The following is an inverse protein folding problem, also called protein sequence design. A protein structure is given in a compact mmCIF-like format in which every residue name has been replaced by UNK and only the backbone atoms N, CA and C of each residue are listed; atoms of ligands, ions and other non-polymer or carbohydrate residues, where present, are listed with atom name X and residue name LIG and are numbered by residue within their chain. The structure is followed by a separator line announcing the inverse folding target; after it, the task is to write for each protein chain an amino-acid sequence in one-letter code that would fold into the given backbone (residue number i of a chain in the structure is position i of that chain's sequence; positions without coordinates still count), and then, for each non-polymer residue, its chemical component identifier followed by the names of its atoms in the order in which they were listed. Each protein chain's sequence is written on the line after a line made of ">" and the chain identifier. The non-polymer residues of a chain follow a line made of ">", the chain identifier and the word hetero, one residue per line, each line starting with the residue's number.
data_IF_732609126986
#
_entry.id   IF_732609126986
#
_cell.length_a   1.000
_cell.length_b   1.000
_cell.length_c   1.000
_cell.angle_alpha   90.00
_cell.angle_beta   90.00
_cell.angle_gamma   90.00
#
_symmetry.space_group_name_H-M   'P 1'
#
loop_
_entity.id
_entity.type
_entity.pdbx_description
1 polymer ?
#
# COMPACT_ATOMS: atom_id res chain seq x y z
N UNK A 1 -9.90 -6.59 30.37
CA UNK A 1 -10.02 -6.11 28.98
C UNK A 1 -10.43 -4.77 28.70
N UNK A 2 -9.35 -3.73 28.48
CA UNK A 2 -9.73 -2.28 28.21
C UNK A 2 -11.56 -2.03 27.78
N UNK A 3 -12.37 -1.11 27.37
CA UNK A 3 -13.21 -1.31 26.49
C UNK A 3 -12.57 -1.04 25.17
N UNK A 4 -13.12 -1.89 23.95
CA UNK A 4 -12.20 -1.35 22.55
C UNK A 4 -13.07 -0.39 22.09
N UNK A 5 -12.19 1.04 21.84
CA UNK A 5 -13.20 2.13 21.47
C UNK A 5 -13.49 1.93 19.97
N UNK A 6 -15.07 2.61 20.16
CA UNK A 6 -15.48 2.27 18.55
C UNK A 6 -15.82 3.81 17.92
N UNK A 7 -15.80 4.18 16.46
CA UNK A 7 -15.16 4.73 15.37
C UNK A 7 -16.56 4.15 14.70
N UNK A 8 -17.71 4.99 14.03
CA UNK A 8 -18.31 4.82 13.15
C UNK A 8 -18.45 6.06 11.97
N UNK A 9 -18.17 5.42 10.56
CA UNK A 9 -18.54 6.61 9.44
C UNK A 9 -19.37 6.41 9.09
N UNK A 10 -20.43 7.10 8.59
CA UNK A 10 -21.83 7.14 7.99
C UNK A 10 -22.26 7.18 6.35
N UNK A 11 -21.00 8.00 5.97
CA UNK A 11 -21.07 8.59 4.71
C UNK A 11 -19.52 8.78 4.20
N UNK A 12 -19.36 8.71 2.44
CA UNK A 12 -17.87 8.32 2.32
C UNK A 12 -17.39 10.08 2.29
N UNK A 13 -16.28 10.27 1.87
CA UNK A 13 -15.84 11.98 2.21
C UNK A 13 -15.71 11.60 0.49
N UNK A 14 -15.43 11.26 -0.18
CA UNK A 14 -15.32 11.40 -1.77
C UNK A 14 -15.92 9.92 -2.22
N UNK A 15 -16.85 10.51 -3.36
CA UNK A 15 -17.27 9.36 -4.24
C UNK A 15 -16.71 9.17 -5.39
N UNK A 16 -15.63 8.32 -5.27
CA UNK A 16 -14.52 7.57 -6.47
C UNK A 16 -15.36 6.62 -7.04
N UNK A 17 -15.96 5.58 -6.64
CA UNK A 17 -16.14 3.94 -7.13
C UNK A 17 -15.00 3.68 -8.04
N UNK A 18 -13.80 3.41 -7.31
CA UNK A 18 -12.64 2.45 -7.59
C UNK A 18 -13.00 1.20 -7.83
N UNK A 19 -12.44 0.62 -8.81
CA UNK A 19 -12.38 -0.79 -8.86
C UNK A 19 -11.48 -1.57 -7.61
N UNK A 20 -10.24 -0.89 -7.75
CA UNK A 20 -9.78 -1.00 -6.58
C UNK A 20 -8.67 0.02 -5.89
N UNK A 21 -9.61 0.88 -4.86
CA UNK A 21 -8.86 2.28 -4.19
C UNK A 21 -7.92 1.60 -3.34
N UNK A 22 -6.45 1.96 -3.47
CA UNK A 22 -5.26 1.55 -2.94
C UNK A 22 -4.48 2.47 -2.82
N UNK A 23 -3.51 2.72 -2.02
CA UNK A 23 -2.40 3.17 -1.85
C UNK A 23 -1.76 4.70 -1.19
N UNK A 24 -2.92 5.06 -0.55
CA UNK A 24 -2.94 6.52 -0.31
C UNK A 24 -2.04 6.50 0.22
N UNK A 25 -1.00 8.32 -0.33
CA UNK A 25 -0.03 8.71 0.66
C UNK A 25 -0.31 10.03 0.56
N UNK A 26 0.02 10.56 1.98
CA UNK A 26 -0.11 12.25 2.04
C UNK A 26 1.37 12.96 1.98
N UNK A 27 0.55 13.35 1.14
CA UNK A 27 2.23 14.42 0.58
C UNK A 27 2.21 15.44 1.11
N UNK A 28 2.83 15.69 2.53
CA UNK A 28 2.52 16.44 3.50
C UNK A 28 2.87 18.21 2.90
N UNK A 29 4.06 18.64 1.83
CA UNK A 29 4.68 19.45 1.27
C UNK A 29 3.84 19.87 0.50
N UNK A 30 2.48 19.25 0.08
CA UNK A 30 1.48 19.63 -1.53
C UNK A 30 0.47 19.86 -0.44
N UNK A 31 0.16 19.32 0.54
CA UNK A 31 -0.96 19.33 1.36
C UNK A 31 -2.22 18.83 0.65
N UNK A 32 -1.63 17.56 0.14
CA UNK A 32 -2.40 16.21 -0.83
C UNK A 32 -2.50 14.87 -0.23
N UNK A 33 -3.69 14.49 -0.60
CA UNK A 33 -3.48 12.70 -0.95
C UNK A 33 -3.52 12.50 -2.12
N UNK A 34 -2.91 11.62 -2.19
CA UNK A 34 -2.39 10.70 -3.57
C UNK A 34 -2.86 9.68 -3.77
N UNK A 35 -3.38 8.78 -4.39
CA UNK A 35 -4.27 7.35 -4.28
C UNK A 35 -3.99 6.45 -5.51
N UNK A 36 -4.46 4.85 -5.54
CA UNK A 36 -4.68 4.77 -6.56
C UNK A 36 -5.73 3.99 -7.29
N UNK A 37 -6.41 4.25 -8.04
CA UNK A 37 -7.32 2.57 -8.37
C UNK A 37 -6.52 1.59 -9.34
N UNK A 38 -6.05 0.55 -8.98
CA UNK A 38 -5.10 -0.31 -9.57
C UNK A 38 -5.43 -0.89 -10.50
N UNK A 39 -6.83 -1.37 -10.58
CA UNK A 39 -7.17 -2.26 -11.74
C UNK A 39 -7.70 -1.08 -12.75
N UNK A 40 -8.62 0.32 -12.76
CA UNK A 40 -8.79 1.02 -13.56
C UNK A 40 -6.90 1.32 -13.87
N UNK A 41 -6.33 1.30 -13.61
CA UNK A 41 -4.61 1.65 -14.29
C UNK A 41 -4.73 3.40 -13.60
N UNK A 42 -4.95 4.13 -12.52
CA UNK A 42 -5.22 5.26 -12.39
C UNK A 42 -4.52 5.74 -11.70
N UNK A 43 -3.86 7.08 -11.04
CA UNK A 43 -3.50 7.60 -10.23
C UNK A 43 -4.07 8.49 -9.45
N UNK A 44 -4.58 9.17 -9.22
CA UNK A 44 -5.05 10.16 -8.03
C UNK A 44 -4.82 11.16 -7.38
N UNK A 45 -5.42 12.18 -6.79
CA UNK A 45 -4.99 12.99 -6.40
C UNK A 45 -6.24 14.06 -6.06
N UNK A 46 -5.86 14.51 -4.76
CA UNK A 46 -6.96 15.47 -3.95
C UNK A 46 -6.46 16.37 -3.27
N UNK A 47 -6.53 18.08 -3.07
CA UNK A 47 -5.94 18.88 -2.29
C UNK A 47 -6.57 19.21 -1.42
N UNK A 48 -6.10 18.74 -0.21
CA UNK A 48 -6.55 18.42 1.13
C UNK A 48 -7.39 20.09 1.53
N UNK A 49 -7.19 21.34 1.00
CA UNK A 49 -7.26 22.38 1.85
C UNK A 49 -8.95 22.77 0.58
N UNK A 50 -8.64 22.24 -0.65
CA UNK A 50 -10.28 22.06 -1.25
C UNK A 50 -10.79 21.58 -0.73
N UNK A 51 -10.57 20.20 -0.29
CA UNK A 51 -11.54 19.02 -0.28
C UNK A 51 -12.28 17.93 -1.44
N UNK A 52 -13.01 17.54 -1.25
CA UNK A 52 -12.90 16.25 -2.55
C UNK A 52 -13.56 17.30 -3.85
N UNK A 53 -13.83 18.25 -3.77
CA UNK A 53 -14.40 18.96 -5.13
C UNK A 53 -12.91 19.37 -5.63
N UNK A 54 -11.83 18.80 -5.26
CA UNK A 54 -10.53 19.13 -6.48
C UNK A 54 -10.25 18.00 -6.90
N UNK A 55 -10.77 16.81 -6.56
CA UNK A 55 -9.94 15.44 -6.98
C UNK A 55 -9.81 15.20 -8.47
N UNK A 56 -8.94 14.96 -9.28
CA UNK A 56 -8.57 14.37 -9.93
C UNK A 56 -7.72 13.61 -10.06
N UNK A 57 -8.18 13.04 -11.56
CA UNK A 57 -6.71 11.43 -12.10
C UNK A 57 -5.66 12.50 -12.49
N UNK A 58 -4.74 11.88 -12.55
CA UNK A 58 -3.39 12.50 -13.12
C UNK A 58 -3.30 12.21 -14.00
N UNK A 59 -3.28 10.56 -14.22
CA UNK A 59 -2.91 10.02 -15.26
C UNK A 59 -3.51 8.31 -15.21
N UNK A 60 -4.59 8.16 -16.26
CA UNK A 60 -4.43 6.60 -16.64
C UNK A 60 -3.61 6.10 -17.35
N UNK A 61 -2.69 5.13 -16.52
CA UNK A 61 -1.72 3.96 -17.24
C UNK A 61 -2.05 2.90 -17.94
N UNK A 62 -1.26 2.71 -19.13
CA UNK A 62 -1.20 1.55 -19.60
C UNK A 62 -0.63 0.19 -18.61
N UNK A 63 -0.21 0.16 -17.21
CA UNK A 63 -0.05 -0.54 -16.17
C UNK A 63 -0.34 -0.62 -14.90
N UNK A 64 -1.06 -1.33 -14.28
CA UNK A 64 -1.67 -1.09 -12.68
C UNK A 64 -0.10 -0.83 -11.84
N UNK A 65 -0.29 -0.07 -10.84
CA UNK A 65 0.48 0.49 -9.96
C UNK A 65 0.00 0.37 -8.52
N UNK A 66 1.04 -0.34 -7.86
CA UNK A 66 0.13 -0.99 -6.56
C UNK A 66 0.55 -0.11 -5.46
N UNK A 67 1.84 0.69 -5.30
CA UNK A 67 1.94 1.49 -3.97
C UNK A 67 2.60 2.63 -4.81
N UNK A 68 3.28 3.61 -4.29
CA UNK A 68 3.75 5.34 -4.33
C UNK A 68 4.70 5.69 -3.51
N UNK A 69 5.76 6.30 -3.49
CA UNK A 69 5.61 6.87 -2.62
C UNK A 69 7.18 8.30 -2.73
N UNK A 70 7.01 9.48 -2.09
CA UNK A 70 7.96 10.27 -2.48
C UNK A 70 9.72 9.89 -2.52
N UNK A 71 10.20 10.41 -3.49
CA UNK A 71 11.77 10.74 -3.53
C UNK A 71 12.51 11.84 -2.50
N UNK A 72 13.44 11.48 -1.56
CA UNK A 72 14.00 12.98 -0.87
C UNK A 72 14.82 13.73 -1.99
N UNK A 73 14.90 14.52 -1.87
CA UNK A 73 15.18 15.47 -2.83
C UNK A 73 14.86 16.02 -3.71
N UNK A 74 13.54 15.21 -4.65
CA UNK A 74 12.77 15.34 -5.80
C UNK A 74 11.30 15.71 -5.80
N UNK A 75 10.92 16.88 -5.79
CA UNK A 75 9.78 17.79 -5.37
C UNK A 75 8.85 17.55 -6.88
N UNK A 76 9.37 16.90 -8.19
CA UNK A 76 8.83 16.69 -9.15
C UNK A 76 8.08 15.15 -9.25
N UNK A 77 8.58 14.48 -8.55
CA UNK A 77 8.53 12.79 -9.08
C UNK A 77 8.33 12.18 -7.98
N UNK A 78 7.60 11.07 -8.22
CA UNK A 78 7.15 9.99 -7.26
C UNK A 78 7.51 9.14 -7.84
N UNK A 79 7.93 7.34 -6.58
CA UNK A 79 8.52 6.33 -7.32
C UNK A 79 7.36 5.58 -7.35
N UNK A 80 7.14 4.58 -7.59
CA UNK A 80 6.67 3.77 -7.65
C UNK A 80 6.36 2.36 -8.00
N UNK A 81 5.81 1.04 -7.71
CA UNK A 81 5.91 -0.29 -7.41
C UNK A 81 4.63 -0.89 -8.64
N UNK A 82 4.40 -1.36 -9.55
CA UNK A 82 3.48 -1.65 -10.37
C UNK A 82 4.07 -3.21 -10.73
N UNK A 83 3.32 -3.29 -12.34
CA UNK A 83 3.07 -4.44 -13.12
C UNK A 83 4.43 -4.83 -13.03
N UNK A 84 5.60 -4.51 -13.99
CA UNK A 84 6.83 -4.82 -13.89
C UNK A 84 8.47 -4.95 -12.98
N UNK A 85 7.63 -3.83 -12.18
CA UNK A 85 8.80 -3.55 -11.27
C UNK A 85 8.72 -2.03 -10.17
N UNK A 86 9.81 -1.29 -10.37
CA UNK A 86 9.84 0.38 -9.73
C UNK A 86 9.99 0.94 -11.06
N UNK A 87 8.92 1.74 -10.95
CA UNK A 87 9.61 3.21 -11.69
C UNK A 87 9.07 4.58 -11.10
N UNK A 88 9.47 5.39 -12.09
CA UNK A 88 9.06 6.98 -11.31
C UNK A 88 8.73 7.78 -12.31
N UNK A 89 7.34 8.33 -11.69
CA UNK A 89 6.35 8.80 -12.06
C UNK A 89 6.24 10.33 -11.62
N UNK A 90 6.15 12.22 -13.44
CA UNK A 90 5.64 12.85 -12.69
C UNK A 90 4.70 13.28 -12.07
N UNK A 91 4.82 14.13 -11.00
CA UNK A 91 3.25 14.44 -9.86
C UNK A 91 2.10 15.28 -10.71
N UNK A 92 2.56 15.94 -11.83
CA UNK A 92 1.94 16.84 -12.16
C UNK A 92 1.23 16.09 -13.52
N UNK A 93 2.16 15.41 -14.74
CA UNK A 93 1.36 14.77 -15.65
C UNK A 93 1.42 13.54 -16.08
N UNK A 94 2.16 12.82 -14.54
CA UNK A 94 2.21 11.23 -14.62
C UNK A 94 3.17 10.56 -15.26
N UNK A 95 3.77 11.44 -16.45
CA UNK A 95 4.56 10.62 -17.51
C UNK A 95 5.40 9.75 -16.66
N UNK A 96 5.84 8.55 -17.12
CA UNK A 96 6.35 7.61 -16.66
C UNK A 96 7.62 6.63 -17.37
N UNK A 97 8.50 6.30 -16.58
CA UNK A 97 9.66 5.12 -16.80
C UNK A 97 10.09 4.31 -15.85
N UNK A 98 10.39 3.37 -16.19
CA UNK A 98 11.14 2.30 -15.61
C UNK A 98 12.43 2.87 -14.64
N UNK A 99 12.69 2.15 -13.45
CA UNK A 99 13.83 2.02 -12.97
C UNK A 99 14.65 0.88 -12.61
N UNK A 100 13.82 -0.11 -12.59
CA UNK A 100 14.07 -1.43 -12.04
C UNK A 100 13.29 -2.49 -12.41
N UNK A 101 12.91 -3.76 -13.35
CA UNK A 101 11.87 -4.43 -13.23
C UNK A 101 12.89 -5.70 -12.37
N UNK A 102 11.96 -6.66 -12.14
CA UNK A 102 11.75 -7.68 -10.78
C UNK A 102 12.20 -8.53 -11.11
N UNK A 103 11.85 -9.49 -12.25
CA UNK A 103 11.72 -10.66 -12.39
C UNK A 103 13.08 -11.13 -13.45
N UNK A 104 13.92 -12.08 -12.98
CA UNK A 104 15.05 -12.98 -13.27
C UNK A 104 14.53 -13.02 -14.80
N UNK A 105 15.81 -13.93 -15.64
CA UNK A 105 15.66 -14.05 -17.20
C UNK A 105 14.38 -15.47 -16.90
N UNK A 106 15.11 -15.88 -16.28
CA UNK A 106 14.37 -17.47 -15.87
C UNK A 106 12.90 -17.51 -15.43
N UNK A 107 12.83 -16.83 -14.85
CA UNK A 107 10.72 -16.11 -14.25
C UNK A 107 10.13 -15.17 -15.54
N UNK A 108 11.07 -14.76 -16.01
CA UNK A 108 10.51 -13.86 -17.77
C UNK A 108 9.60 -14.83 -18.82
N UNK A 109 10.94 -16.04 -19.07
CA UNK A 109 11.08 -17.34 -19.16
C UNK A 109 9.59 -17.91 -18.98
N UNK A 110 9.41 -18.07 -17.29
CA UNK A 110 8.17 -18.69 -16.49
C UNK A 110 7.11 -17.88 -17.04
N UNK A 111 7.12 -16.65 -17.97
CA UNK A 111 5.98 -15.91 -17.67
C UNK A 111 5.62 -14.82 -16.70
N UNK A 112 6.33 -14.87 -15.56
CA UNK A 112 5.83 -14.35 -14.26
C UNK A 112 5.38 -12.19 -14.86
N UNK A 113 6.44 -11.95 -15.64
CA UNK A 113 6.28 -10.89 -16.08
C UNK A 113 4.86 -10.30 -16.01
N UNK A 114 3.95 -11.00 -16.99
CA UNK A 114 2.66 -10.75 -17.49
C UNK A 114 1.70 -11.22 -16.86
N UNK A 115 2.12 -12.07 -15.67
CA UNK A 115 1.06 -12.38 -15.13
C UNK A 115 0.82 -12.25 -13.44
N UNK A 116 1.85 -11.56 -12.74
CA UNK A 116 2.27 -10.57 -11.86
C UNK A 116 1.95 -8.73 -11.68
N UNK A 117 1.73 -8.98 -10.49
CA UNK A 117 2.54 -7.40 -10.29
C UNK A 117 2.57 -7.20 -9.16
N UNK A 118 2.91 -5.88 -8.92
CA UNK A 118 3.29 -5.26 -7.94
C UNK A 118 1.46 -5.08 -6.92
N UNK A 119 1.71 -5.01 -5.44
CA UNK A 119 0.71 -4.68 -4.65
C UNK A 119 0.73 -3.58 -3.56
N UNK A 120 1.11 -3.90 -2.39
CA UNK A 120 1.36 -2.81 -1.55
C UNK A 120 3.25 -2.97 -1.44
N UNK A 121 3.34 -1.67 -0.76
CA UNK A 121 4.70 -1.30 -0.33
C UNK A 121 4.87 -0.26 0.48
N UNK A 122 6.14 -0.14 1.28
CA UNK A 122 6.47 0.98 1.71
C UNK A 122 8.25 1.59 1.56
N UNK A 123 8.60 2.76 2.10
CA UNK A 123 9.63 3.00 2.16
C UNK A 123 10.43 2.91 3.65
N UNK A 124 11.24 2.25 4.09
CA UNK A 124 12.10 2.22 5.25
C UNK A 124 12.84 3.32 5.70
N UNK A 125 13.31 3.18 6.79
CA UNK A 125 14.20 4.42 7.50
C UNK A 125 15.74 4.73 6.69
N UNK A 126 16.04 3.51 6.12
CA UNK A 126 16.98 3.73 5.62
C UNK A 126 16.95 3.99 3.92
N UNK A 127 15.55 4.59 3.47
CA UNK A 127 15.11 5.03 2.23
C UNK A 127 14.81 3.98 0.84
N UNK A 128 14.88 2.58 1.51
CA UNK A 128 14.62 1.66 0.52
C UNK A 128 13.54 1.27 0.25
N UNK A 129 12.87 1.24 -1.04
CA UNK A 129 11.46 0.66 -1.25
C UNK A 129 11.16 -0.76 -1.24
N UNK A 130 10.72 -1.10 -0.42
CA UNK A 130 10.13 -2.35 -0.33
C UNK A 130 8.65 -2.72 -1.16
N UNK A 131 8.60 -3.74 -1.88
CA UNK A 131 7.15 -3.56 -2.41
C UNK A 131 6.70 -5.27 -2.29
N UNK A 132 5.61 -5.33 -2.65
CA UNK A 132 5.19 -7.08 -2.75
C UNK A 132 4.57 -6.89 -4.12
N UNK A 133 4.70 -8.48 -4.56
CA UNK A 133 4.47 -9.01 -6.17
C UNK A 133 3.14 -10.31 -5.86
N UNK A 134 2.56 -10.05 -6.66
CA UNK A 134 1.45 -11.06 -6.35
C UNK A 134 0.87 -11.57 -7.89
N UNK A 135 0.13 -12.54 -8.20
CA UNK A 135 -0.47 -12.97 -9.34
C UNK A 135 -1.59 -11.62 -9.53
N UNK A 136 -1.47 -11.31 -10.43
CA UNK A 136 -2.60 -10.15 -10.87
C UNK A 136 -3.70 -11.16 -11.75
N UNK A 137 -5.23 -10.62 -10.95
CA UNK A 137 -6.17 -11.43 -10.74
C UNK A 137 -6.88 -11.00 -11.98
N UNK A 138 -6.24 -10.12 -12.82
CA UNK A 138 -7.05 -9.09 -14.06
C UNK A 138 -6.31 -10.36 -15.11
N UNK A 139 -6.05 -11.31 -15.05
CA UNK A 139 -5.30 -11.80 -16.26
C UNK A 139 -4.75 -13.18 -15.74
N UNK A 140 -4.68 -13.77 -14.46
CA UNK A 140 -4.65 -15.17 -14.30
C UNK A 140 -5.04 -15.33 -13.01
N UNK A 141 -5.15 -16.69 -12.84
CA UNK A 141 -5.79 -17.61 -11.28
C UNK A 141 -4.79 -17.15 -10.58
N UNK A 142 -5.69 -16.93 -9.02
CA UNK A 142 -4.26 -16.68 -8.18
C UNK A 142 -3.40 -17.89 -7.70
N UNK A 143 -1.86 -17.82 -7.12
CA UNK A 143 -1.10 -18.58 -6.70
C UNK A 143 -0.29 -18.05 -5.95
N UNK A 144 0.82 -18.61 -5.10
CA UNK A 144 1.40 -18.83 -4.58
C UNK A 144 2.56 -17.86 -4.45
N UNK A 145 3.10 -18.06 -5.25
CA UNK A 145 4.64 -17.77 -5.83
C UNK A 145 5.14 -16.32 -6.36
N UNK A 146 4.31 -15.58 -5.14
CA UNK A 146 4.78 -13.72 -5.36
C UNK A 146 6.09 -13.97 -4.61
N UNK A 147 6.67 -12.49 -4.41
CA UNK A 147 7.95 -12.56 -3.73
C UNK A 147 7.27 -10.53 -3.70
N UNK A 148 8.43 -10.52 -2.19
CA UNK A 148 9.10 -8.98 -1.71
C UNK A 148 9.81 -8.98 -2.64
N UNK A 149 10.16 -7.60 -3.31
CA UNK A 149 11.18 -7.10 -3.73
C UNK A 149 11.87 -5.84 -3.02
N UNK A 150 13.03 -5.47 -2.76
CA UNK A 150 13.46 -4.10 -2.16
C UNK A 150 14.41 -3.66 -3.05
N UNK A 151 14.37 -2.10 -3.41
CA UNK A 151 15.06 -1.25 -4.33
C UNK A 151 15.68 -0.66 -3.53
N UNK A 152 16.99 -0.57 -3.16
CA UNK A 152 17.82 0.22 -2.34
C UNK A 152 18.25 1.47 -3.00
N UNK A 153 18.87 2.18 -2.37
CA UNK A 153 19.17 3.54 -3.00
C UNK A 153 19.95 3.91 -4.47
N UNK A 154 21.41 2.33 -3.97
CA UNK A 154 22.45 2.61 -5.56
C UNK A 154 21.43 1.88 -6.60
N UNK A 155 20.37 1.46 -6.28
CA UNK A 155 19.09 0.74 -7.40
C UNK A 155 19.62 -0.60 -7.96
N UNK A 156 20.41 -1.00 -7.03
CA UNK A 156 20.50 -2.69 -6.28
C UNK A 156 19.50 -3.31 -5.88
N UNK A 157 19.20 -4.46 -6.45
CA UNK A 157 17.65 -5.06 -6.08
C UNK A 157 17.92 -6.06 -5.15
N UNK A 158 16.78 -6.18 -4.21
CA UNK A 158 16.99 -7.51 -3.39
C UNK A 158 15.64 -8.28 -3.14
N UNK A 159 15.67 -9.56 -2.67
CA UNK A 159 14.75 -10.38 -2.69
C UNK A 159 14.34 -10.78 -1.22
N UNK A 160 14.02 -10.16 -0.26
CA UNK A 160 14.09 -10.31 1.29
C UNK A 160 13.00 -11.58 1.42
N UNK A 161 11.80 -11.69 0.20
CA UNK A 161 11.23 -12.95 0.58
C UNK A 161 10.39 -13.17 -0.20
N UNK A 162 10.20 -14.84 0.03
CA UNK A 162 9.42 -15.43 -1.58
C UNK A 162 8.42 -15.88 -1.09
N UNK A 163 7.80 -16.43 -1.83
CA UNK A 163 6.15 -17.97 -1.65
C UNK A 163 4.73 -16.84 -1.02
N UNK A 164 5.09 -15.78 -1.63
CA UNK A 164 3.68 -14.83 -1.01
C UNK A 164 2.42 -14.93 -2.15
N UNK A 165 1.86 -14.77 -1.16
CA UNK A 165 0.43 -14.75 -1.91
C UNK A 165 -0.05 -13.58 -2.09
N UNK A 166 -0.32 -13.00 -1.42
CA UNK A 166 -1.45 -11.30 -1.61
C UNK A 166 -0.42 -10.61 -0.57
N UNK A 167 0.63 -10.02 -0.73
CA UNK A 167 1.44 -8.57 -0.11
C UNK A 167 0.53 -7.68 0.27
N UNK A 168 0.65 -7.21 1.66
CA UNK A 168 0.14 -5.94 1.61
C UNK A 168 0.45 -5.44 2.78
N UNK A 169 0.07 -4.72 3.15
CA UNK A 169 0.98 -3.44 4.35
C UNK A 169 1.82 -3.84 4.99
N UNK A 170 2.83 -3.03 4.47
CA UNK A 170 4.58 -2.90 5.58
C UNK A 170 4.74 -2.08 5.96
N UNK A 171 5.20 -2.32 6.95
CA UNK A 171 5.76 -0.88 8.35
C UNK A 171 7.11 -1.36 9.49
N UNK A 172 7.31 -0.53 9.53
CA UNK A 172 8.28 -0.59 10.52
C UNK A 172 8.00 0.59 11.68
N UNK A 173 8.38 -0.41 13.04
CA UNK A 173 8.05 0.26 14.02
C UNK A 173 9.33 1.22 14.78
N UNK A 174 8.26 2.08 15.78
CA UNK A 174 9.09 3.26 15.95
C UNK A 174 11.01 3.24 16.51
N UNK A 175 10.99 2.12 17.00
CA UNK A 175 12.51 1.93 17.25
C UNK A 175 13.36 1.38 15.98
N UNK A 176 12.61 0.94 14.84
CA UNK A 176 13.36 0.86 13.89
C UNK A 176 13.84 -0.41 13.77
N UNK A 177 13.62 -1.57 14.81
CA UNK A 177 13.86 -2.91 14.90
C UNK A 177 12.63 -3.99 14.91
N UNK A 178 11.82 -3.73 14.32
CA UNK A 178 10.59 -4.85 13.75
C UNK A 178 9.91 -4.63 12.51
N UNK A 179 9.60 -4.69 12.02
CA UNK A 179 9.05 -4.99 10.21
C UNK A 179 7.76 -5.60 10.65
N UNK A 180 6.81 -5.02 9.87
CA UNK A 180 5.63 -5.74 10.14
C UNK A 180 5.01 -6.16 8.52
N UNK A 181 4.29 -7.27 8.52
CA UNK A 181 3.69 -7.40 6.84
C UNK A 181 3.04 -8.32 6.84
N UNK A 182 1.77 -7.98 5.89
CA UNK A 182 0.77 -9.10 5.67
C UNK A 182 0.46 -9.27 4.98
N UNK A 183 -0.06 -11.19 4.82
CA UNK A 183 -0.36 -11.74 3.73
C UNK A 183 -1.74 -12.05 3.45
N UNK A 184 -2.43 -11.53 2.95
CA UNK A 184 -3.87 -11.55 3.46
C UNK A 184 -4.52 -12.79 3.17
N UNK A 185 -4.20 -14.23 2.34
CA UNK A 185 -4.78 -15.28 2.76
C UNK A 185 -4.32 -15.89 4.21
N UNK A 186 -3.77 -15.61 4.36
CA UNK A 186 -3.05 -16.29 5.85
C UNK A 186 -4.05 -15.89 7.08
N UNK A 187 -5.23 -14.66 6.64
CA UNK A 187 -5.36 -14.36 7.73
C UNK A 187 -4.55 -13.40 9.39
N UNK A 188 -3.55 -13.40 8.54
CA UNK A 188 -2.23 -12.97 9.69
C UNK A 188 -1.52 -11.76 8.99
N UNK A 189 -1.24 -10.67 10.39
CA UNK A 189 -0.19 -10.03 10.09
C UNK A 189 1.06 -10.27 10.48
N UNK A 190 2.27 -10.80 10.07
CA UNK A 190 3.68 -10.96 10.50
C UNK A 190 4.55 -10.06 11.28
N UNK A 191 5.08 -10.50 11.98
CA UNK A 191 6.21 -9.22 12.38
C UNK A 191 7.39 -9.90 12.20
N UNK A 192 9.07 -9.39 12.10
CA UNK A 192 10.08 -9.95 11.87
C UNK A 192 10.91 -9.13 12.33
N UNK A 193 12.27 -9.83 13.28
CA UNK A 193 13.13 -8.62 13.71
C UNK A 193 13.99 -8.20 12.35
N UNK A 194 13.92 -6.78 12.54
CA UNK A 194 14.70 -5.89 11.30
C UNK A 194 15.97 -5.68 12.07
N UNK A 195 16.50 -5.67 11.03
CA UNK A 195 18.18 -4.58 11.25
C UNK A 195 18.44 -3.36 10.23
N UNK A 196 17.81 -2.18 10.62
CA UNK A 196 18.03 -1.13 9.89
C UNK A 196 19.35 -0.58 9.08
N UNK A 197 20.36 -1.08 9.74
CA UNK A 197 21.82 -1.10 8.99
C UNK A 197 21.90 -1.88 7.51
N UNK A 198 21.38 -3.12 7.77
CA UNK A 198 21.25 -4.17 6.36
C UNK A 198 19.71 -3.63 5.36
N UNK A 199 19.21 -4.26 6.61
CA UNK A 199 17.65 -4.55 6.02
C UNK A 199 17.44 -5.81 6.02
N UNK A 200 18.08 -6.45 6.77
CA UNK A 200 17.87 -8.01 7.13
C UNK A 200 17.05 -8.23 7.87
N UNK A 201 15.77 -9.18 7.41
CA UNK A 201 14.55 -9.77 8.32
C UNK A 201 14.84 -11.20 8.48
N UNK A 202 14.78 -11.34 10.13
CA UNK A 202 14.65 -12.91 10.59
C UNK A 202 13.30 -13.11 11.73
N UNK A 203 13.18 -14.35 11.96
CA UNK A 203 12.46 -14.42 13.20
C UNK A 203 10.78 -14.15 12.83
N UNK A 204 10.75 -14.46 11.62
CA UNK A 204 9.21 -14.59 11.35
C UNK A 204 8.22 -14.97 12.60
N UNK A 205 7.23 -14.21 13.17
CA UNK A 205 5.99 -14.97 13.70
C UNK A 205 5.20 -14.02 13.81
N UNK A 206 3.93 -14.02 14.08
CA UNK A 206 2.64 -13.70 14.39
C UNK A 206 2.73 -12.83 15.30
N UNK A 207 2.10 -11.52 14.47
CA UNK A 207 2.49 -10.13 15.46
C UNK A 207 0.45 -10.12 15.61
N UNK A 208 0.06 -10.36 14.64
CA UNK A 208 -2.10 -10.25 15.24
C UNK A 208 -2.69 -11.44 13.63
N UNK A 209 -3.04 -12.67 14.64
CA UNK A 209 -3.95 -13.38 13.53
C UNK A 209 -5.68 -12.98 13.81
N UNK A 210 -6.15 -13.20 12.93
CA UNK A 210 -8.05 -13.09 12.80
C UNK A 210 -8.41 -13.62 13.76
N UNK A 211 -9.23 -12.87 14.63
CA UNK A 211 -9.96 -13.81 15.52
C UNK A 211 -10.47 -14.71 14.61
N UNK A 212 -10.98 -16.55 15.49
CA UNK A 212 -11.48 -17.50 14.81
C UNK A 212 -12.94 -17.18 15.12
N UNK A 213 -13.50 -16.74 15.76
CA UNK A 213 -14.95 -16.26 15.68
C UNK A 213 -16.02 -16.36 14.52
N UNK A 214 -14.83 -15.71 13.51
CA UNK A 214 -15.75 -14.47 12.12
C UNK A 214 -16.50 -13.68 12.35
N UNK A 215 -16.32 -13.18 13.69
CA UNK A 215 -17.11 -11.52 14.04
C UNK A 215 -17.19 -10.65 13.12
N UNK A 216 -16.21 -10.47 12.00
CA UNK A 216 -15.84 -9.50 11.29
C UNK A 216 -16.07 -9.80 10.03
N UNK A 217 -16.55 -11.45 9.67
CA UNK A 217 -16.82 -12.17 8.60
C UNK A 217 -15.96 -13.22 8.12
N UNK A 218 -17.08 -13.95 7.52
CA UNK A 218 -15.68 -15.65 6.79
C UNK A 218 -15.05 -15.02 5.81
N UNK A 219 -15.09 -14.16 4.79
CA UNK A 219 -13.69 -13.58 3.93
C UNK A 219 -13.10 -12.43 4.35
N UNK A 220 -13.09 -12.09 5.66
CA UNK A 220 -12.42 -11.01 5.97
C UNK A 220 -10.74 -10.93 5.89
N UNK A 221 -9.90 -10.50 5.69
CA UNK A 221 -8.84 -10.43 5.84
C UNK A 221 -8.03 -8.85 5.76
N UNK A 222 -6.72 -9.05 7.06
CA UNK A 222 -5.97 -7.55 6.84
C UNK A 222 -5.27 -7.47 5.27
N UNK A 223 -5.18 -5.83 5.24
CA UNK A 223 -5.33 -5.77 4.09
C UNK A 223 -4.13 -4.31 4.17
N UNK A 224 -4.58 -3.14 4.09
CA UNK A 224 -3.15 -2.16 3.81
C UNK A 224 -3.23 -1.55 5.45
N UNK A 225 -1.81 -1.33 5.96
CA UNK A 225 -2.00 -0.97 7.32
C UNK A 225 -1.01 0.70 7.51
N UNK A 226 -1.16 1.22 8.50
CA UNK A 226 -0.26 2.56 8.78
C UNK A 226 -0.32 1.63 10.72
N UNK A 227 0.77 3.05 11.15
CA UNK A 227 1.20 2.82 12.44
C UNK A 227 0.81 4.51 12.77
N UNK A 228 0.25 4.77 14.35
CA UNK A 228 0.26 6.03 14.60
C UNK A 228 1.65 6.32 15.82
N UNK A 229 1.99 7.46 16.40
CA UNK A 229 3.26 8.03 17.17
C UNK A 229 2.94 6.97 18.58
N UNK A 230 1.94 6.33 19.11
CA UNK A 230 1.93 5.50 20.22
C UNK A 230 2.40 4.15 19.71
N UNK A 231 2.35 3.54 18.76
CA UNK A 231 3.21 2.83 18.02
C UNK A 231 2.12 1.55 18.17
N UNK A 232 0.74 2.27 17.40
CA UNK A 232 -0.54 1.08 17.11
C UNK A 232 -1.02 0.79 15.76
N UNK A 233 -1.15 -0.37 15.38
CA UNK A 233 -1.31 -0.65 13.72
C UNK A 233 -2.49 -0.04 13.54
N UNK A 234 -3.23 0.41 12.72
CA UNK A 234 -4.61 0.56 11.89
C UNK A 234 -4.36 0.08 10.88
N UNK A 235 -5.07 -1.33 10.88
CA UNK A 235 -5.57 -2.56 9.58
C UNK A 235 -6.69 -2.15 9.15
N UNK A 236 -7.02 -2.23 7.66
CA UNK A 236 -8.45 -2.05 6.71
C UNK A 236 -8.36 -3.93 7.33
N UNK A 237 -9.91 -3.92 7.32
CA UNK A 237 -10.31 -5.44 6.66
C UNK A 237 -10.65 -5.44 5.94
N UNK A 238 -10.67 -5.82 4.98
CA UNK A 238 -11.15 -6.31 3.12
C UNK A 238 -12.03 -7.15 3.49
N UNK A 239 -13.24 -7.18 2.98
CA UNK A 239 -14.39 -8.05 3.33
C UNK A 239 -15.05 -8.14 4.76
N UNK A 240 -14.17 -7.18 5.60
CA UNK A 240 -14.79 -6.92 6.78
C UNK A 240 -15.34 -5.57 7.30
N UNK A 241 -15.59 -4.55 6.57
CA UNK A 241 -16.37 -3.35 7.18
C UNK A 241 -15.99 -2.75 8.33
N UNK A 242 -14.66 -2.89 8.47
CA UNK A 242 -13.88 -1.76 9.41
C UNK A 242 -12.41 -2.05 9.20
N UNK A 243 -11.85 -0.70 10.01
CA UNK A 243 -10.46 -0.82 10.48
C UNK A 243 -10.23 -1.22 11.93
N UNK A 244 -9.09 -1.47 11.86
CA UNK A 244 -8.97 -2.35 13.64
C UNK A 244 -7.95 -1.39 14.25
N UNK A 245 -7.72 -0.65 15.58
CA UNK A 245 -6.49 -0.28 15.85
C UNK A 245 -5.89 -1.35 17.04
N UNK A 246 -4.69 -1.84 16.43
CA UNK A 246 -4.01 -3.23 17.47
C UNK A 246 -2.86 -2.46 18.12
N UNK A 247 -2.84 -2.88 19.12
CA UNK A 247 -1.51 -2.66 20.23
C UNK A 247 -0.26 -3.45 19.57
N UNK A 248 0.85 -2.82 20.30
CA UNK A 248 1.85 -3.49 20.02
C UNK A 248 1.78 -4.58 20.73
N UNK A 249 1.24 -5.16 21.32
CA UNK A 249 1.18 -6.83 22.38
C UNK A 249 -0.20 -7.23 20.91
N UNK A 250 -0.56 -6.99 19.92
CA UNK A 250 -1.59 -7.57 19.10
C UNK A 250 -2.88 -7.85 19.83
N UNK A 251 -3.30 -6.42 20.64
CA UNK A 251 -4.76 -6.34 21.11
C UNK A 251 -5.53 -5.50 20.25
N UNK A 252 -6.67 -5.74 19.94
CA UNK A 252 -7.58 -5.01 19.29
C UNK A 252 -8.23 -3.90 20.52
N UNK A 253 -7.91 -2.38 20.11
CA UNK A 253 -8.22 -1.75 21.54
C UNK A 253 -9.02 -0.60 20.70
N UNK A 254 -9.54 0.00 19.67
CA UNK A 254 -10.33 0.15 18.70
C UNK A 254 -10.87 -0.57 16.95
N UNK A 255 -12.05 0.02 16.93
CA UNK A 255 -12.44 -0.79 15.83
C UNK A 255 -13.16 0.69 14.93
N UNK A 256 -13.20 1.39 13.83
CA UNK A 256 -13.74 2.21 12.78
C UNK A 256 -14.68 0.93 11.76
N UNK A 257 -15.87 1.67 12.13
CA UNK A 257 -17.10 0.88 11.68
C UNK A 257 -16.70 1.58 10.00
N UNK A 258 -16.74 1.30 8.80
CA UNK A 258 -16.52 1.93 7.37
C UNK A 258 -18.15 1.50 7.20
N UNK A 259 -19.01 2.34 6.34
CA UNK A 259 -19.81 2.24 5.56
C UNK A 259 -19.61 1.29 3.73
N UNK A 260 -18.97 0.26 3.79
CA UNK A 260 -18.12 -0.26 2.81
C UNK A 260 -18.00 -1.53 3.22
N UNK A 261 -18.23 -2.81 2.45
CA UNK A 261 -17.44 -4.37 2.71
C UNK A 261 -15.80 -4.08 2.46
N UNK A 262 -15.59 -3.16 1.64
CA UNK A 262 -14.29 -3.67 0.79
C UNK A 262 -13.20 -2.71 1.44
N UNK A 263 -12.80 -1.81 2.68
CA UNK A 263 -11.81 -1.22 2.83
C UNK A 263 -10.49 -2.02 2.97
N UNK A 264 -9.56 -1.25 2.23
CA UNK A 264 -8.62 -1.55 1.35
C UNK A 264 -6.78 -0.92 2.78
N UNK A 265 -6.90 0.34 2.50
CA UNK A 265 -5.48 0.62 3.26
C UNK A 265 -6.31 1.77 3.87
N UNK A 266 -5.64 2.38 5.05
CA UNK A 266 -5.35 3.99 6.02
C UNK A 266 -4.54 4.45 5.79
N UNK A 267 -4.50 5.44 5.93
CA UNK A 267 -2.80 6.06 5.59
C UNK A 267 -3.18 7.64 6.70
N UNK A 268 -2.73 8.25 7.57
CA UNK A 268 -2.56 9.05 8.43
C UNK A 268 -2.64 10.57 7.28
N UNK A 269 -3.51 11.61 7.68
CA UNK A 269 -3.32 13.17 7.30
C UNK A 269 -3.70 14.02 8.72
N UNK A 270 -2.83 14.24 9.08
CA UNK A 270 -2.75 14.98 10.07
C UNK A 270 -3.28 14.02 11.30
N UNK A 271 -4.43 14.31 12.07
CA UNK A 271 -5.19 13.27 13.19
C UNK A 271 -6.39 12.79 12.44
N UNK A 272 -6.17 12.64 11.29
CA UNK A 272 -7.19 11.97 10.28
C UNK A 272 -6.44 11.07 9.97
N UNK A 273 -7.27 9.71 9.95
CA UNK A 273 -7.15 8.56 8.77
C UNK A 273 -7.98 8.87 7.42
N UNK A 274 -7.24 8.79 6.15
CA UNK A 274 -7.94 8.58 4.78
C UNK A 274 -7.81 6.95 4.77
N UNK A 275 -9.26 6.66 4.44
CA UNK A 275 -9.27 5.11 4.17
C UNK A 275 -9.73 4.92 2.75
N UNK A 276 -9.32 4.19 2.13
CA UNK A 276 -9.33 3.73 0.80
C UNK A 276 -10.34 2.60 0.71
N UNK A 277 -10.94 2.11 -0.66
CA UNK A 277 -11.93 0.92 -0.29
C UNK A 277 -12.02 0.59 -1.86
N UNK A 278 -12.35 -1.04 -2.28
CA UNK A 278 -12.69 -1.19 -3.33
C UNK A 278 -13.93 -1.45 -3.51
N UNK A 279 -14.23 -1.49 -5.25
CA UNK A 279 -15.64 -1.50 -5.67
C UNK A 279 -16.47 -2.87 -5.80
N UNK A 280 -15.26 -4.17 -6.03
CA UNK A 280 -15.96 -5.23 -5.09
C UNK A 280 -14.85 -6.27 -6.42
N UNK A 281 -15.23 -7.62 -6.32
CA UNK A 281 -14.36 -8.56 -7.10
C UNK A 281 -14.33 -8.28 -9.06
N UNK A 282 -13.32 -8.49 -8.83
CA UNK A 282 -12.32 -8.14 -10.61
C UNK A 282 -12.92 -8.61 -11.58
N UNK A 283 -13.80 -8.36 -12.49
CA UNK A 283 -14.28 -8.86 -14.33
C UNK A 283 -15.17 -8.55 -15.04
N UNK A 284 -15.69 -9.31 -15.86
CA UNK A 284 -16.65 -8.42 -17.00
C UNK A 284 -18.14 -8.26 -16.28
N UNK A 285 -18.50 -9.76 -15.22
CA UNK A 285 -19.67 -9.44 -14.37
C UNK A 285 -19.78 -9.20 -13.10
N UNK A 286 -18.60 -8.74 -12.44
CA UNK A 286 -18.73 -7.99 -11.26
C UNK A 286 -19.78 -6.17 -11.18
N UNK A 287 -20.42 -6.38 -10.36
CA UNK A 287 -20.80 -4.89 -9.97
C UNK A 287 -20.67 -4.48 -8.47
N UNK A 288 -21.00 -3.41 -8.20
CA UNK A 288 -20.70 -2.94 -6.49
C UNK A 288 -21.06 -3.53 -5.67
N UNK A 289 -20.27 -4.07 -4.76
CA UNK A 289 -20.90 -4.98 -3.78
C UNK A 289 -21.82 -3.73 -2.84
N UNK A 290 -21.68 -2.85 -2.63
CA UNK A 290 -22.39 -2.13 -1.91
C UNK A 290 -22.36 -0.63 -2.33
N UNK A 291 -23.21 0.21 -1.63
CA UNK A 291 -23.53 1.24 -1.93
C UNK A 291 -22.67 2.61 -2.53
N UNK A 292 -21.19 2.43 -1.49
CA UNK A 292 -20.46 3.32 -1.12
C UNK A 292 -19.31 2.22 -1.53
N UNK A 293 -19.48 1.51 -2.37
CA UNK A 293 -17.56 0.52 -2.85
C UNK A 293 -16.81 1.28 -3.82
N UNK A 294 -15.69 1.36 -3.48
CA UNK A 294 -14.52 1.99 -4.09
C UNK A 294 -14.48 3.45 -3.69
N UNK A 295 -15.09 4.02 -2.88
CA UNK A 295 -15.25 5.53 -2.30
C UNK A 295 -14.16 5.30 -1.36
N UNK A 296 -14.29 6.77 -1.10
CA UNK A 296 -12.96 7.33 0.15
C UNK A 296 -13.84 7.67 1.26
N UNK A 297 -12.88 7.14 3.06
CA UNK A 297 -13.64 7.67 3.97
C UNK A 297 -12.45 8.39 4.51
N UNK A 298 -12.80 9.36 5.63
CA UNK A 298 -11.46 9.92 6.07
C UNK A 298 -13.01 10.60 7.78
N UNK A 299 -12.01 10.08 9.12
CA UNK A 299 -12.32 10.36 10.20
C UNK A 299 -11.23 11.03 11.27
N UNK A 300 -11.50 11.70 12.25
CA UNK A 300 -10.88 12.14 13.19
C UNK A 300 -10.53 11.11 14.04
N UNK A 301 -9.47 11.08 14.60
CA UNK A 301 -9.11 9.66 15.29
C UNK A 301 -8.00 10.28 16.78
N UNK A 302 -8.00 11.47 16.49
CA UNK A 302 -7.27 12.60 17.62
C UNK A 302 -6.00 12.03 17.72
N UNK A 303 -5.43 11.27 16.86
CA UNK A 303 -3.69 10.85 16.47
C UNK A 303 -3.27 10.89 15.73
N UNK A 304 -1.69 11.50 15.59
CA UNK A 304 -1.12 11.21 14.15
C UNK A 304 -0.47 10.38 13.94
N UNK A 305 -0.19 9.54 12.41
CA UNK A 305 0.37 8.77 12.09
C UNK A 305 2.12 9.36 12.36
N UNK A 306 2.60 7.52 12.17
CA UNK A 306 4.25 8.18 12.39
C UNK A 306 4.54 8.18 10.70
N UNK A 307 5.59 9.25 10.57
CA UNK A 307 5.77 9.97 8.78
C UNK A 307 6.73 8.67 7.99
N UNK A 308 6.08 8.60 7.23
CA UNK A 308 6.50 8.07 6.04
C UNK A 308 7.74 8.31 5.51
N UNK A 309 9.17 7.10 5.51
CA UNK A 309 10.14 7.91 4.79
C UNK A 309 9.80 8.08 3.50
N UNK A 310 10.80 8.39 2.62
CA UNK A 310 11.17 8.86 1.29
C UNK A 310 12.38 7.87 0.86
N UNK A 311 12.29 7.29 -0.59
CA UNK A 311 13.10 6.77 -1.48
C UNK A 311 14.50 7.29 -1.43
N UNK A 312 15.50 7.42 -1.06
CA UNK A 312 16.81 7.87 -1.12
C UNK A 312 17.95 7.59 -2.20
N UNK A 313 17.35 7.14 -3.47
CA UNK A 313 17.86 6.83 -4.14
C UNK A 313 18.01 8.26 -5.54
N UNK A 314 17.33 9.34 -4.87
CA UNK A 314 17.11 10.41 -6.02
C UNK A 314 18.30 10.82 -6.42
N UNK A 315 19.62 10.74 -5.41
CA UNK A 315 20.88 11.24 -5.83
C UNK A 315 21.54 10.14 -7.47
N UNK A 316 20.87 9.23 -7.50
CA UNK A 316 21.23 8.57 -9.01
C UNK A 316 20.38 8.66 -9.70
N UNK A 317 19.41 9.20 -9.91
CA UNK A 317 18.19 9.96 -10.13
C UNK A 317 17.97 11.08 -10.91
N UNK A 318 19.13 11.66 -11.44
CA UNK A 318 19.27 12.69 -11.80
C UNK A 318 18.35 12.68 -13.31
N UNK A 319 17.24 13.69 -13.53
CA UNK A 319 16.32 13.33 -14.39
C UNK A 319 16.34 12.34 -15.09
N UNK A 320 16.24 11.17 -14.52
CA UNK A 320 16.13 9.61 -15.31
C UNK A 320 17.15 8.77 -15.99
N UNK A 321 18.43 9.25 -15.83
CA UNK A 321 19.62 9.06 -16.16
C UNK A 321 20.62 8.42 -15.08
N UNK A 322 21.04 7.20 -15.99
CA UNK A 322 22.46 6.77 -15.44
C UNK A 322 23.24 7.16 -16.32
N UNK A 323 23.87 8.16 -15.76
CA UNK A 323 25.41 8.29 -16.79
C UNK A 323 25.06 9.00 -18.18
N UNK A 324 23.90 9.71 -18.13
CA UNK A 324 23.46 10.40 -19.43
C UNK A 324 22.29 9.66 -20.04
N UNK A 325 21.81 8.10 -20.08
CA UNK A 325 20.99 7.25 -20.63
C UNK A 325 19.78 6.95 -19.97
N UNK A 326 18.75 7.27 -20.87
CA UNK A 326 17.22 6.39 -19.93
C UNK A 326 17.52 5.19 -20.02
N UNK A 327 17.34 4.76 -18.22
CA UNK A 327 17.43 3.39 -17.97
C UNK A 327 16.59 2.62 -18.31
N UNK A 328 16.33 2.23 -19.68
CA UNK A 328 15.00 0.93 -19.98
C UNK A 328 15.83 -0.03 -20.64
N UNK A 329 16.37 -1.42 -20.11
CA UNK A 329 16.38 -2.48 -21.21
C UNK A 329 15.20 -3.60 -19.87
#
# INVERSE_FOLDING_TARGET
>A
MSEVKKYEITEPWLKTHCALGEGPFWEEDRNSIRFLDVEKQAVMRVDLAKGPSSFKTIKNYDISIGCTADIEGNDREFIFAGKYGFGIANKETGEYRWLKKVWSSSEISANKHEIFRGNDGAVDSQGRFWAGFMFDPLVSDMRSDGAVFRLNPDLSLDRPMDDICIPNGTTWNKQDDILYFADSPSKTIYQFDYDAKTGEIKNRRPYFVMPEDNRYGEDAVPDGHCLDEEGYMWTALHGGSCVLRISPQGEIVAEIKVPTSQPTCPCFVGEELFITSAGGTSGENGGPVDEFAGCCFKINVGLRGLKKFKFKGGDKIEGGKLNGQVVAE
#
